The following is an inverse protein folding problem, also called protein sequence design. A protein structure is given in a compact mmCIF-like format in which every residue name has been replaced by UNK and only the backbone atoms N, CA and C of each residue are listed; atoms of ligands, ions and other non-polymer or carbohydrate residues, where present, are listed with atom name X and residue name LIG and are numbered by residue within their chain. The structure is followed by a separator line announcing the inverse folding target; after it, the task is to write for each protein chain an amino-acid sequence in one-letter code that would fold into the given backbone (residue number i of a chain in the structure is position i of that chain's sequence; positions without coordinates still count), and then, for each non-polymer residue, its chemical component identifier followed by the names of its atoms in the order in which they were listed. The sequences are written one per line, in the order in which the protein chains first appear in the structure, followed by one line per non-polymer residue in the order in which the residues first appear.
data_IF_899425940139
#
_entry.id   IF_899425940139
#
_cell.length_a   1.000
_cell.length_b   1.000
_cell.length_c   1.000
_cell.angle_alpha   90.00
_cell.angle_beta   90.00
_cell.angle_gamma   90.00
#
_symmetry.space_group_name_H-M   'P 1'
#
loop_
_entity.id
_entity.type
_entity.pdbx_description
1 polymer ?
#
# COMPACT_ATOMS: atom_id res chain seq x y z
N UNK A 1 32.48 13.85 -27.31
CA UNK A 1 31.60 14.56 -26.50
C UNK A 1 31.68 16.11 -26.16
N UNK A 2 31.48 17.05 -26.57
CA UNK A 2 31.22 18.33 -26.16
C UNK A 2 31.14 19.14 -25.02
N UNK A 3 32.34 18.93 -23.68
CA UNK A 3 31.73 19.10 -22.28
C UNK A 3 30.73 20.34 -22.20
N UNK A 4 30.65 21.40 -23.42
CA UNK A 4 29.88 22.31 -22.94
C UNK A 4 28.72 22.25 -23.14
N UNK A 5 28.03 21.82 -23.32
CA UNK A 5 26.46 21.14 -22.94
C UNK A 5 26.36 20.08 -21.91
N UNK A 6 27.12 20.33 -20.95
CA UNK A 6 26.80 19.15 -19.89
C UNK A 6 25.85 19.96 -18.88
N UNK A 7 24.72 19.35 -18.47
CA UNK A 7 23.31 19.29 -17.70
C UNK A 7 23.67 18.18 -16.15
N UNK A 8 24.51 19.09 -15.52
CA UNK A 8 24.63 18.24 -14.64
C UNK A 8 22.91 17.98 -13.58
N UNK A 9 22.04 18.68 -13.52
CA UNK A 9 20.59 18.95 -13.05
C UNK A 9 20.30 17.74 -13.97
N UNK A 10 20.39 17.57 -15.31
CA UNK A 10 19.58 16.57 -16.24
C UNK A 10 20.29 15.07 -15.56
N UNK A 11 21.65 14.69 -15.41
CA UNK A 11 22.36 14.14 -15.05
C UNK A 11 21.84 13.39 -13.53
N UNK A 12 21.72 14.22 -12.91
CA UNK A 12 21.53 14.18 -11.43
C UNK A 12 20.11 13.77 -11.31
N UNK A 13 19.30 14.04 -12.33
CA UNK A 13 18.07 13.55 -12.55
C UNK A 13 17.76 11.94 -13.00
N UNK A 14 18.94 11.70 -13.75
CA UNK A 14 19.13 10.36 -14.28
C UNK A 14 19.48 9.27 -13.24
N UNK A 15 20.53 10.09 -12.70
CA UNK A 15 20.69 9.21 -11.76
C UNK A 15 20.31 8.52 -10.22
N UNK A 16 19.29 9.55 -10.15
CA UNK A 16 18.13 9.61 -9.13
C UNK A 16 17.15 8.40 -9.37
N UNK A 17 16.41 8.66 -10.85
CA UNK A 17 15.63 7.95 -11.47
C UNK A 17 15.93 6.28 -11.31
N UNK A 18 17.37 6.28 -11.90
CA UNK A 18 18.19 5.11 -11.98
C UNK A 18 18.02 4.62 -11.23
N UNK A 19 18.40 4.67 -9.94
CA UNK A 19 18.83 4.24 -8.36
C UNK A 19 16.93 4.11 -7.70
N UNK A 20 16.44 5.11 -8.16
CA UNK A 20 14.47 4.69 -7.81
C UNK A 20 14.14 3.58 -8.04
N UNK A 21 14.62 3.47 -9.40
CA UNK A 21 14.12 2.26 -9.91
C UNK A 21 14.72 1.05 -9.56
N UNK A 22 16.52 1.01 -9.13
CA UNK A 22 16.79 -0.18 -8.98
C UNK A 22 16.94 -0.66 -7.60
N UNK A 23 16.25 0.66 -6.57
CA UNK A 23 16.64 0.43 -4.71
C UNK A 23 14.97 0.34 -4.45
N UNK A 24 13.74 0.30 -5.46
CA UNK A 24 12.78 -0.19 -5.14
C UNK A 24 12.39 -1.47 -4.38
N UNK A 25 11.98 -1.20 -3.39
CA UNK A 25 11.43 -1.98 -2.48
C UNK A 25 9.82 -2.66 -2.36
N UNK A 26 9.75 -4.01 -2.80
CA UNK A 26 8.11 -4.27 -2.20
C UNK A 26 8.24 -4.58 -1.22
N UNK A 27 7.27 -4.28 0.37
CA UNK A 27 7.13 -4.43 0.99
C UNK A 27 5.90 -5.28 1.58
N UNK A 28 4.82 -5.26 0.36
CA UNK A 28 3.42 -6.25 0.96
C UNK A 28 3.27 -6.05 -1.02
N UNK A 29 2.97 -7.55 -1.05
CA UNK A 29 1.58 -7.89 -2.27
C UNK A 29 0.88 -8.50 -1.81
N UNK A 30 -0.70 -8.07 -2.41
CA UNK A 30 -1.95 -9.14 -1.63
C UNK A 30 -2.33 -9.24 -3.41
N UNK A 31 -3.08 -10.66 -3.02
CA UNK A 31 -4.02 -10.85 -4.48
C UNK A 31 -5.44 -10.14 -4.09
N UNK A 32 -6.02 -10.18 -5.30
CA UNK A 32 -7.76 -9.77 -5.15
C UNK A 32 -8.65 -10.91 -6.28
N UNK A 33 -9.23 -11.96 -5.29
CA UNK A 33 -9.63 -13.17 -5.65
C UNK A 33 -11.28 -13.24 -5.56
N UNK A 34 -11.63 -12.83 -7.05
CA UNK A 34 -12.69 -12.83 -7.26
C UNK A 34 -13.45 -14.20 -7.51
N UNK A 35 -14.00 -14.81 -6.55
CA UNK A 35 -14.52 -16.31 -6.00
C UNK A 35 -15.76 -16.53 -7.22
N UNK A 36 -16.40 -15.70 -7.83
CA UNK A 36 -17.50 -15.83 -8.43
C UNK A 36 -17.52 -15.92 -10.02
N UNK A 37 -16.30 -15.36 -10.93
CA UNK A 37 -16.45 -14.88 -12.31
C UNK A 37 -15.52 -16.26 -12.68
N UNK A 38 -15.67 -16.86 -13.63
CA UNK A 38 -15.03 -18.11 -14.83
C UNK A 38 -13.63 -17.59 -14.96
N UNK A 39 -13.46 -16.48 -15.23
CA UNK A 39 -12.10 -16.31 -15.59
C UNK A 39 -11.76 -14.53 -15.78
N UNK A 40 -11.88 -13.94 -14.21
CA UNK A 40 -11.02 -12.78 -13.75
C UNK A 40 -9.69 -12.92 -13.83
N UNK A 41 -8.71 -12.29 -14.52
CA UNK A 41 -7.46 -12.14 -14.49
C UNK A 41 -7.15 -11.69 -13.37
N UNK A 42 -6.38 -12.55 -12.18
CA UNK A 42 -6.31 -12.71 -10.73
C UNK A 42 -5.39 -10.93 -10.92
N UNK A 43 -5.61 -9.99 -10.00
CA UNK A 43 -4.81 -8.95 -9.96
C UNK A 43 -4.00 -9.09 -8.51
N UNK A 44 -2.80 -8.83 -8.88
CA UNK A 44 -2.38 -8.23 -7.29
C UNK A 44 -2.37 -6.99 -7.37
N UNK A 45 -1.78 -6.36 -6.11
CA UNK A 45 -1.81 -4.86 -5.81
C UNK A 45 -0.33 -5.12 -4.91
N UNK A 46 0.64 -4.09 -4.69
CA UNK A 46 2.09 -3.75 -4.72
C UNK A 46 2.34 -2.88 -3.79
N UNK A 47 2.32 -2.82 -2.62
CA UNK A 47 3.28 -1.71 -1.72
C UNK A 47 4.46 -1.31 -1.89
N UNK A 48 4.88 -0.03 -2.06
CA UNK A 48 6.15 0.23 -2.44
C UNK A 48 6.83 1.02 -1.77
N UNK A 49 8.74 1.47 -1.32
CA UNK A 49 9.25 2.02 -0.74
C UNK A 49 9.01 3.56 -0.71
N UNK A 50 8.29 3.76 -2.74
CA UNK A 50 8.36 5.32 -2.77
C UNK A 50 6.67 5.92 -2.35
N UNK A 51 6.32 5.00 -1.97
CA UNK A 51 4.85 5.45 -1.41
C UNK A 51 3.76 5.52 -2.11
N UNK A 52 3.95 4.41 -3.31
CA UNK A 52 3.05 3.83 -4.26
C UNK A 52 2.51 2.57 -4.10
N UNK A 53 0.80 2.41 -4.79
CA UNK A 53 0.80 0.84 -4.44
C UNK A 53 0.19 0.89 -5.96
N UNK A 54 0.88 -0.16 -6.66
CA UNK A 54 0.38 -0.65 -8.18
C UNK A 54 -0.39 -2.06 -8.57
N UNK A 55 -1.40 -1.49 -9.24
CA UNK A 55 -1.87 -2.83 -9.33
C UNK A 55 -1.69 -3.91 -10.80
N UNK A 56 -1.41 -4.93 -11.05
CA UNK A 56 -0.21 -5.63 -11.98
C UNK A 56 -1.53 -7.19 -12.37
N UNK A 57 -1.85 -7.02 -13.59
CA UNK A 57 -2.53 -9.01 -13.87
C UNK A 57 -1.57 -9.91 -13.73
N UNK A 58 -2.36 -10.63 -12.72
CA UNK A 58 -1.16 -12.18 -12.59
C UNK A 58 -1.03 -12.83 -14.14
N UNK A 59 -1.36 -13.06 -15.10
CA UNK A 59 -1.72 -13.37 -16.37
C UNK A 59 -0.33 -12.50 -17.18
N UNK A 60 -0.41 -11.41 -17.43
CA UNK A 60 0.75 -10.56 -17.82
C UNK A 60 2.42 -10.96 -16.91
N UNK A 61 2.27 -10.87 -15.69
CA UNK A 61 3.52 -11.09 -14.81
C UNK A 61 3.70 -12.68 -15.17
N UNK A 62 3.02 -13.73 -15.20
CA UNK A 62 3.37 -15.38 -16.00
C UNK A 62 3.68 -15.02 -17.53
N UNK A 63 3.27 -14.29 -18.15
CA UNK A 63 3.48 -14.53 -19.61
C UNK A 63 5.26 -14.00 -19.60
N UNK A 64 5.15 -12.61 -18.99
CA UNK A 64 6.69 -11.77 -19.11
C UNK A 64 7.89 -12.86 -18.33
N UNK A 65 7.31 -13.96 -17.10
CA UNK A 65 8.17 -14.60 -16.93
C UNK A 65 8.47 -15.57 -17.29
N UNK A 66 7.43 -16.58 -18.29
CA UNK A 66 7.80 -17.55 -19.18
C UNK A 66 8.84 -17.23 -20.28
N UNK A 67 8.64 -16.11 -20.92
CA UNK A 67 9.45 -14.96 -22.04
C UNK A 67 10.65 -15.24 -21.42
N UNK A 68 11.46 -14.54 -20.60
CA UNK A 68 12.50 -14.85 -19.67
C UNK A 68 13.13 -16.21 -19.43
N UNK A 69 12.75 -17.07 -19.14
CA UNK A 69 12.70 -18.05 -19.04
C UNK A 69 13.62 -19.02 -20.66
N UNK A 70 12.56 -18.37 -21.77
CA UNK A 70 12.77 -19.26 -23.03
C UNK A 70 14.01 -18.18 -23.62
N UNK A 71 14.65 -17.00 -23.09
CA UNK A 71 15.83 -16.76 -23.82
C UNK A 71 17.40 -17.23 -23.47
N UNK A 72 18.47 -17.11 -24.51
CA UNK A 72 19.27 -18.15 -24.33
C UNK A 72 20.75 -17.41 -23.24
N UNK A 73 19.94 -16.15 -22.46
CA UNK A 73 21.12 -15.09 -22.15
C UNK A 73 20.14 -14.73 -20.77
N UNK A 74 20.61 -14.15 -19.67
CA UNK A 74 19.74 -13.44 -18.92
C UNK A 74 19.38 -12.10 -19.01
N UNK A 75 18.06 -12.15 -19.91
CA UNK A 75 17.36 -10.58 -20.36
C UNK A 75 17.14 -9.88 -19.20
N UNK A 76 17.33 -8.91 -19.10
CA UNK A 76 17.24 -7.78 -18.04
C UNK A 76 15.58 -8.56 -17.88
N UNK A 77 14.75 -8.62 -16.85
CA UNK A 77 13.31 -9.41 -16.32
C UNK A 77 12.46 -7.90 -17.23
N UNK A 78 11.94 -8.68 -18.15
CA UNK A 78 10.75 -8.07 -18.89
C UNK A 78 9.71 -7.59 -17.76
N UNK A 79 9.81 -6.12 -17.78
CA UNK A 79 9.54 -5.37 -16.61
C UNK A 79 8.08 -5.20 -17.63
N UNK A 80 6.85 -5.82 -16.52
CA UNK A 80 5.24 -5.92 -16.41
C UNK A 80 5.00 -4.45 -16.45
N UNK A 81 4.38 -3.70 -16.90
CA UNK A 81 3.58 -2.32 -16.72
C UNK A 81 2.29 -3.16 -16.38
N UNK A 82 2.63 -2.02 -14.95
CA UNK A 82 1.08 -2.10 -13.95
C UNK A 82 -0.23 -1.53 -14.59
N UNK A 83 -1.46 -1.86 -14.28
CA UNK A 83 -2.49 -1.60 -14.97
C UNK A 83 -2.82 -0.21 -14.30
N UNK A 84 -2.50 -0.12 -12.74
CA UNK A 84 -2.68 1.19 -12.02
C UNK A 84 -1.44 1.52 -11.27
N UNK A 85 -1.05 3.13 -11.40
CA UNK A 85 -0.43 3.57 -10.04
C UNK A 85 -1.16 4.41 -9.12
N UNK A 86 -1.17 4.37 -8.07
CA UNK A 86 -1.67 5.69 -7.51
C UNK A 86 -0.63 5.97 -6.28
N UNK A 87 -0.36 7.26 -5.87
CA UNK A 87 0.34 7.67 -4.89
C UNK A 87 0.12 7.75 -3.31
N UNK A 88 0.06 6.77 -2.82
CA UNK A 88 -0.91 6.36 -1.94
C UNK A 88 -0.42 7.24 -0.44
N UNK A 89 1.02 7.41 -0.13
CA UNK A 89 1.83 7.60 0.87
C UNK A 89 2.76 8.62 0.61
N UNK A 90 3.19 9.84 1.84
CA UNK A 90 4.13 10.47 1.74
C UNK A 90 5.51 9.96 1.52
N UNK A 91 5.57 8.72 2.49
CA UNK A 91 6.67 7.81 2.70
C UNK A 91 6.07 6.37 2.01
N UNK A 92 7.23 5.28 2.74
CA UNK A 92 6.84 3.67 2.56
C UNK A 92 5.72 3.39 2.80
N UNK A 93 4.79 2.78 1.64
CA UNK A 93 3.76 1.42 2.10
C UNK A 93 4.03 0.20 2.79
N UNK A 94 3.68 -0.27 3.85
CA UNK A 94 4.59 -0.86 4.81
C UNK A 94 3.19 -2.59 4.46
N UNK A 95 2.33 -1.74 4.75
CA UNK A 95 1.04 -2.75 4.36
C UNK A 95 -0.12 -2.48 3.34
N UNK A 96 -0.39 -3.78 2.91
CA UNK A 96 -1.81 -3.18 2.17
C UNK A 96 -2.50 -4.75 2.22
N UNK A 97 -4.18 -4.39 2.57
CA UNK A 97 -5.10 -5.15 2.77
C UNK A 97 -6.47 -4.85 2.33
N UNK A 98 -6.88 -6.14 1.50
CA UNK A 98 -8.41 -6.22 0.45
C UNK A 98 -9.44 -6.25 2.02
N UNK A 99 -10.13 -5.18 2.12
CA UNK A 99 -11.70 -5.36 2.50
C UNK A 99 -12.51 -5.83 1.60
N UNK A 100 -12.74 -7.32 1.35
CA UNK A 100 -13.38 -7.32 0.01
C UNK A 100 -15.43 -7.42 0.73
N UNK A 101 -15.86 -6.47 0.04
CA UNK A 101 -17.25 -5.95 0.17
C UNK A 101 -18.16 -6.73 -1.22
N UNK A 102 -18.73 -7.40 -0.96
CA UNK A 102 -19.39 -8.42 -1.87
C UNK A 102 -19.39 -7.11 -3.54
N UNK A 103 -20.36 -6.28 -3.34
CA UNK A 103 -20.76 -4.90 -3.94
C UNK A 103 -19.53 -4.10 -3.88
N UNK A 104 -18.39 -3.73 -3.07
CA UNK A 104 -17.35 -2.58 -3.69
C UNK A 104 -16.13 -2.93 -2.79
N UNK A 105 -15.15 -3.50 -3.46
CA UNK A 105 -14.16 -4.05 -2.80
C UNK A 105 -13.37 -2.80 -2.30
N UNK A 106 -12.63 -2.79 -1.41
CA UNK A 106 -11.69 -1.88 -1.07
C UNK A 106 -10.44 -2.27 -1.13
N UNK A 107 -9.43 -1.32 -1.12
CA UNK A 107 -7.83 -1.76 -0.97
C UNK A 107 -8.05 -0.99 0.02
N UNK A 108 -7.03 -1.32 0.71
CA UNK A 108 -6.83 -0.17 2.30
C UNK A 108 -4.47 -0.37 2.00
N UNK A 109 -4.34 0.19 2.08
CA UNK A 109 -2.74 0.75 2.47
C UNK A 109 -2.22 1.84 3.58
N UNK A 110 -1.69 1.16 4.61
CA UNK A 110 -0.71 2.12 5.43
C UNK A 110 0.64 2.04 5.54
N UNK A 111 1.43 3.44 5.82
CA UNK A 111 2.29 3.78 6.03
C UNK A 111 3.42 4.61 7.02
N UNK A 112 4.68 5.07 6.38
CA UNK A 112 5.67 6.02 7.35
C UNK A 112 4.68 6.98 7.81
N UNK A 113 3.31 7.54 6.80
CA UNK A 113 2.81 9.26 6.74
C UNK A 113 1.37 8.90 8.36
N UNK A 114 1.60 7.92 8.88
CA UNK A 114 0.45 7.74 9.94
C UNK A 114 -0.45 7.72 9.70
N UNK A 115 -0.88 7.95 8.30
CA UNK A 115 -2.40 7.39 7.89
C UNK A 115 -2.64 5.84 7.20
N UNK A 116 -3.69 5.71 6.82
CA UNK A 116 -4.53 4.39 6.61
C UNK A 116 -5.27 5.17 5.52
N UNK A 117 -5.42 4.67 4.00
CA UNK A 117 -6.16 5.22 2.97
C UNK A 117 -6.98 3.64 2.50
N UNK A 118 -8.05 3.87 1.99
CA UNK A 118 -8.78 3.04 1.20
C UNK A 118 -9.39 3.70 -0.23
N UNK A 119 -9.22 2.63 -1.17
CA UNK A 119 -9.50 2.87 -2.08
C UNK A 119 -10.35 2.08 -2.96
N UNK A 120 -11.20 2.34 -3.70
CA UNK A 120 -12.60 1.51 -4.52
C UNK A 120 -11.71 0.87 -5.58
N UNK A 121 -11.37 -0.55 -5.58
CA UNK A 121 -10.54 -1.24 -6.02
C UNK A 121 -11.15 -1.23 -7.48
N UNK A 122 -12.58 -1.76 -8.25
CA UNK A 122 -12.73 -1.33 -9.44
C UNK A 122 -12.00 -0.30 -10.14
N UNK A 123 -12.05 1.25 -9.41
CA UNK A 123 -11.99 2.55 -9.72
C UNK A 123 -10.71 2.41 -9.86
N UNK A 124 -9.97 2.35 -9.20
CA UNK A 124 -8.43 2.10 -9.41
C UNK A 124 -8.07 1.20 -10.60
N UNK A 125 -8.85 0.10 -11.06
CA UNK A 125 -8.43 -0.71 -12.56
C UNK A 125 -8.74 0.04 -13.63
N UNK A 126 -9.87 0.88 -13.54
CA UNK A 126 -10.92 1.52 -14.59
C UNK A 126 -10.52 2.79 -15.02
N UNK A 127 -8.91 3.47 -14.30
CA UNK A 127 -8.83 4.73 -14.31
C UNK A 127 -8.10 4.78 -15.91
N UNK A 128 -8.36 5.55 -17.02
CA UNK A 128 -8.11 5.60 -18.33
C UNK A 128 -6.81 6.49 -18.77
N UNK A 129 -6.29 7.37 -17.43
CA UNK A 129 -5.59 7.99 -17.20
C UNK A 129 -3.82 7.49 -17.89
N UNK A 130 -3.21 7.79 -18.75
CA UNK A 130 -1.62 7.32 -18.65
C UNK A 130 -1.14 7.06 -17.42
N UNK A 131 -0.10 5.76 -17.26
CA UNK A 131 -0.10 5.62 -16.05
C UNK A 131 1.69 6.93 -15.64
N UNK A 132 2.12 7.73 -16.41
CA UNK A 132 2.76 8.80 -16.38
C UNK A 132 2.04 10.01 -15.68
N UNK A 133 1.04 9.73 -15.43
CA UNK A 133 0.15 10.95 -14.96
C UNK A 133 -0.52 10.45 -13.78
N UNK A 134 -1.03 9.13 -13.25
CA UNK A 134 -2.05 8.87 -12.48
C UNK A 134 -1.46 8.51 -10.78
N UNK A 135 -0.59 9.29 -10.71
CA UNK A 135 -0.04 8.84 -9.21
C UNK A 135 -1.41 9.59 -8.35
N UNK A 136 -1.23 11.27 -8.65
CA UNK A 136 -2.44 11.90 -7.57
C UNK A 136 -4.25 11.91 -8.29
N UNK A 137 -4.41 11.37 -9.06
CA UNK A 137 -5.91 10.79 -9.54
C UNK A 137 -6.66 10.12 -9.07
N UNK A 138 -6.11 8.98 -8.41
CA UNK A 138 -7.30 8.13 -7.99
C UNK A 138 -6.94 8.78 -6.18
N UNK A 139 -7.73 9.81 -5.78
CA UNK A 139 -8.42 9.66 -4.51
C UNK A 139 -8.88 8.67 -3.61
N UNK A 140 -8.29 8.56 -2.13
CA UNK A 140 -9.00 7.91 -1.00
C UNK A 140 -10.07 8.01 -1.06
N UNK A 141 -11.20 7.18 -0.56
CA UNK A 141 -12.58 7.04 -0.03
C UNK A 141 -12.52 7.00 1.01
N UNK A 142 -11.56 7.15 1.68
CA UNK A 142 -11.03 6.82 3.18
C UNK A 142 -9.51 7.19 3.58
N UNK A 143 -9.26 8.55 4.27
CA UNK A 143 -8.37 8.77 4.88
C UNK A 143 -8.04 8.54 6.76
N UNK A 144 -7.78 7.56 7.04
CA UNK A 144 -7.78 7.06 8.38
C UNK A 144 -6.41 7.90 9.02
N UNK A 145 -6.29 9.09 10.47
CA UNK A 145 -5.11 9.43 11.15
C UNK A 145 -5.43 9.30 12.24
N UNK A 146 -3.65 8.69 12.62
CA UNK A 146 -3.96 8.24 13.89
C UNK A 146 -3.68 9.05 14.81
N UNK A 147 -4.65 8.40 15.79
CA UNK A 147 -4.46 9.91 17.00
C UNK A 147 -3.26 10.35 17.56
N UNK A 148 -3.53 11.95 17.83
CA UNK A 148 -2.41 12.06 18.41
C UNK A 148 -2.63 12.27 19.91
N UNK A 149 -0.90 12.17 20.99
CA UNK A 149 -1.24 12.82 22.22
C UNK A 149 -1.03 14.34 21.88
N UNK A 150 -2.05 14.50 23.40
CA UNK A 150 -1.74 16.19 22.93
C UNK A 150 -1.41 16.28 24.62
N UNK A 151 -0.09 16.73 24.38
CA UNK A 151 0.77 17.62 25.56
C UNK A 151 0.09 18.73 26.00
N UNK A 152 0.84 19.05 26.95
CA UNK A 152 0.55 20.36 27.71
C UNK A 152 1.15 21.98 26.71
N UNK A 153 0.24 22.91 27.06
CA UNK A 153 0.03 23.75 26.07
C UNK A 153 -0.87 23.45 24.36
N UNK A 154 -1.38 22.39 24.44
CA UNK A 154 -1.78 21.92 23.02
C UNK A 154 -0.93 21.33 21.94
N UNK A 155 0.41 21.10 23.00
CA UNK A 155 1.42 20.38 21.64
C UNK A 155 0.49 18.98 21.19
N UNK A 156 0.93 18.79 20.03
CA UNK A 156 0.35 17.31 19.79
C UNK A 156 1.97 16.15 19.28
N UNK A 157 1.46 15.22 19.20
CA UNK A 157 3.34 14.15 19.31
C UNK A 157 2.86 14.36 17.73
N UNK A 158 3.88 13.72 17.20
CA UNK A 158 3.91 13.48 15.82
C UNK A 158 2.98 12.62 15.47
N UNK A 159 2.42 12.32 13.88
CA UNK A 159 1.61 10.88 13.97
C UNK A 159 2.40 10.13 13.79
N UNK A 160 1.92 8.36 14.55
CA UNK A 160 2.94 7.93 14.33
C UNK A 160 2.65 6.85 13.28
N UNK A 161 3.58 6.46 12.82
CA UNK A 161 3.26 5.35 11.65
C UNK A 161 2.50 4.18 11.61
N UNK A 162 1.72 3.47 10.69
CA UNK A 162 1.30 2.17 10.81
C UNK A 162 2.32 1.19 9.80
N UNK A 163 3.07 0.07 10.69
CA UNK A 163 3.81 -1.18 10.36
C UNK A 163 2.99 -2.07 9.58
N UNK A 164 1.51 -2.14 10.12
CA UNK A 164 1.29 -3.55 9.93
C UNK A 164 -0.66 -3.08 9.85
N UNK A 165 -1.67 -3.89 9.21
CA UNK A 165 -2.84 -3.09 9.46
C UNK A 165 -3.67 -5.17 8.81
N UNK A 166 -4.41 -4.69 9.97
CA UNK A 166 -5.71 -6.42 10.03
C UNK A 166 -6.97 -5.83 9.81
N UNK A 167 -7.78 -6.78 8.95
CA UNK A 167 -9.34 -6.35 8.89
C UNK A 167 -10.18 -7.72 9.37
N UNK A 168 -11.17 -7.32 10.34
CA UNK A 168 -12.68 -8.26 10.27
C UNK A 168 -13.70 -7.47 9.53
N UNK A 169 -14.20 -8.59 8.60
CA UNK A 169 -14.84 -8.23 7.80
C UNK A 169 -16.37 -8.53 8.77
N UNK A 170 -16.83 -9.35 9.89
CA UNK A 170 -17.97 -9.58 10.37
C UNK A 170 -17.65 -8.13 10.69
N UNK A 171 -17.16 -7.44 11.70
CA UNK A 171 -17.22 -6.47 12.49
C UNK A 171 -17.06 -4.86 11.31
N UNK A 172 -16.80 -4.82 10.34
CA UNK A 172 -16.48 -4.02 9.85
C UNK A 172 -15.50 -3.24 9.94
N UNK A 173 -14.44 -3.72 10.88
CA UNK A 173 -13.29 -2.81 11.56
C UNK A 173 -11.88 -3.58 11.30
N UNK A 174 -11.43 -2.46 11.17
CA UNK A 174 -9.84 -2.40 10.56
C UNK A 174 -9.00 -1.94 11.54
N UNK A 175 -8.31 -2.81 12.14
CA UNK A 175 -7.01 -3.07 12.97
C UNK A 175 -5.68 -2.44 12.46
N UNK A 176 -4.66 -1.69 13.04
CA UNK A 176 -3.66 -1.17 12.97
C UNK A 176 -2.49 -1.25 13.87
N UNK A 177 -1.36 -1.73 13.75
CA UNK A 177 -0.23 -1.69 14.49
C UNK A 177 0.66 -0.62 14.73
N UNK A 178 0.42 0.70 15.57
CA UNK A 178 1.17 1.62 15.08
C UNK A 178 2.46 1.43 15.98
N UNK A 179 3.80 2.76 15.27
CA UNK A 179 4.64 3.35 16.24
C UNK A 179 4.64 3.61 17.61
N UNK A 180 3.82 3.67 18.21
CA UNK A 180 3.54 4.93 19.49
C UNK A 180 3.30 3.57 20.46
N UNK A 181 3.35 2.44 19.95
CA UNK A 181 3.30 1.41 20.72
C UNK A 181 1.64 1.16 20.72
N UNK A 182 0.79 1.50 20.40
CA UNK A 182 -0.70 1.60 20.39
C UNK A 182 -1.19 0.98 19.19
N UNK A 183 -2.48 0.02 19.60
CA UNK A 183 -3.03 -0.36 18.04
C UNK A 183 -4.40 0.15 18.19
N UNK A 184 -4.74 0.66 16.89
CA UNK A 184 -5.82 1.42 16.83
C UNK A 184 -7.42 0.61 16.09
N UNK A 185 -8.21 0.63 16.43
CA UNK A 185 -9.38 -0.21 16.07
C UNK A 185 -10.18 1.01 15.16
N UNK A 186 -10.75 0.56 14.22
CA UNK A 186 -11.02 2.34 13.12
C UNK A 186 -12.60 1.15 12.73
N UNK A 187 -13.57 2.03 12.67
CA UNK A 187 -15.08 1.55 11.69
C UNK A 187 -14.60 2.29 10.63
N UNK A 188 -14.64 1.03 9.18
CA UNK A 188 -14.95 1.54 8.03
C UNK A 188 -15.39 1.95 7.67
N UNK A 189 -16.66 1.74 7.76
CA UNK A 189 -18.36 2.63 7.49
C UNK A 189 -18.22 4.40 7.72
N UNK A 190 -17.97 4.40 9.13
CA UNK A 190 -17.99 5.53 9.81
C UNK A 190 -16.86 6.44 9.87
N UNK A 191 -15.22 6.46 9.44
CA UNK A 191 -14.10 6.32 9.74
C UNK A 191 -13.85 6.93 10.68
N UNK A 192 -14.69 6.25 12.19
CA UNK A 192 -13.83 6.63 13.37
C UNK A 192 -13.48 5.67 14.18
N UNK A 193 -12.33 6.08 14.91
CA UNK A 193 -11.56 5.07 16.05
C UNK A 193 -12.10 5.19 16.92
N UNK A 194 -12.57 3.55 17.14
CA UNK A 194 -13.32 2.35 18.02
C UNK A 194 -12.78 2.70 19.33
N UNK A 195 -11.74 2.40 19.49
CA UNK A 195 -10.97 2.24 20.23
C UNK A 195 -8.69 1.54 20.06
N UNK A 196 -8.25 2.34 21.18
CA UNK A 196 -7.13 2.17 21.35
C UNK A 196 -7.14 1.30 22.17
N UNK A 197 -5.41 0.02 22.05
CA UNK A 197 -5.78 -0.84 22.57
C UNK A 197 -4.06 -0.22 22.99
N UNK A 198 -3.81 0.06 24.42
CA UNK A 198 -3.00 0.22 25.41
C UNK A 198 -2.13 -0.91 25.74
N UNK A 199 -0.64 -1.05 26.17
CA UNK A 199 -0.32 -1.71 27.03
C UNK A 199 0.98 -2.35 26.77
N UNK A 200 1.48 -2.14 25.13
CA UNK A 200 2.59 -2.44 24.70
C UNK A 200 3.54 -1.53 25.18
N UNK A 201 4.90 -2.45 25.31
CA UNK A 201 6.23 -0.95 25.74
C UNK A 201 7.18 -0.80 24.43
N UNK A 202 7.00 -0.86 23.17
CA UNK A 202 7.61 -0.87 21.95
C UNK A 202 6.69 -1.05 21.26
N UNK A 203 7.49 -0.19 19.88
CA UNK A 203 6.77 -0.70 18.49
C UNK A 203 6.12 -1.65 18.13
N UNK A 204 5.02 -1.38 17.31
CA UNK A 204 3.93 -3.30 17.32
C UNK A 204 4.53 -3.22 15.74
N UNK A 205 4.81 -4.24 15.45
CA UNK A 205 5.75 -4.40 14.06
C UNK A 205 4.16 -5.42 13.56
N UNK A 206 3.62 -6.22 13.82
CA UNK A 206 2.48 -6.62 12.89
C UNK A 206 1.33 -6.88 14.00
N UNK A 207 0.34 -7.07 13.41
CA UNK A 207 -1.27 -7.22 14.07
C UNK A 207 -1.87 -8.60 12.70
N UNK A 208 -2.54 -9.48 13.84
CA UNK A 208 -4.03 -9.97 12.90
C UNK A 208 -5.19 -9.56 13.54
N UNK A 209 -6.14 -10.82 13.42
CA UNK A 209 -7.44 -10.67 13.69
C UNK A 209 -7.52 -12.33 13.08
N UNK A 210 -8.58 -12.53 14.11
CA UNK A 210 -8.80 -14.22 14.13
C UNK A 210 -10.23 -13.52 14.50
N UNK A 211 -11.45 -14.08 13.20
CA UNK A 211 -12.67 -13.72 12.62
C UNK A 211 -13.60 -14.55 13.81
N UNK A 212 -13.14 -15.89 13.71
CA UNK A 212 -14.00 -16.98 14.78
C UNK A 212 -13.97 -16.50 16.17
N UNK A 213 -13.11 -15.34 16.86
CA UNK A 213 -13.61 -15.45 17.81
C UNK A 213 -13.54 -14.12 18.48
N UNK A 214 -13.63 -12.95 17.83
CA UNK A 214 -13.25 -11.41 17.71
C UNK A 214 -12.05 -11.02 18.59
N UNK A 215 -10.74 -12.21 18.19
CA UNK A 215 -9.23 -12.22 18.99
C UNK A 215 -8.60 -11.05 17.97
N UNK A 216 -7.71 -10.19 18.62
CA UNK A 216 -6.77 -9.56 17.79
C UNK A 216 -5.37 -9.55 18.85
N UNK A 217 -4.28 -10.22 17.95
CA UNK A 217 -2.82 -10.58 18.36
C UNK A 217 -2.47 -9.33 17.57
N UNK A 218 -1.00 -8.99 18.11
CA UNK A 218 -0.05 -7.82 18.02
C UNK A 218 0.89 -8.56 18.23
N UNK A 219 2.07 -8.23 17.57
CA UNK A 219 3.54 -9.28 17.82
C UNK A 219 4.48 -7.70 17.51
N UNK A 220 5.51 -7.63 18.98
CA UNK A 220 6.35 -7.05 18.53
C UNK A 220 7.69 -7.58 18.00
#
# INVERSE_FOLDING_TARGET
LDAREWDEAAYRRGILRERDLSCRTLFRAVFYDQRDEPDPDVLLAAASSDGSLASFSLSSCIASSASAHAAPQPAAAALVDPVCIVQAHSGPVYDAKFYNDPIQPLLFSCGDDGHIRGWRWHEMQSCLLPLSLQGDHVEPILDLVNPQHEGPWGARSPIPENNAIAISKQDGSLFAAAGDACAYCWDVESGKCKMTFKGHTDYLHSIAVREANHQVSSLF
#
